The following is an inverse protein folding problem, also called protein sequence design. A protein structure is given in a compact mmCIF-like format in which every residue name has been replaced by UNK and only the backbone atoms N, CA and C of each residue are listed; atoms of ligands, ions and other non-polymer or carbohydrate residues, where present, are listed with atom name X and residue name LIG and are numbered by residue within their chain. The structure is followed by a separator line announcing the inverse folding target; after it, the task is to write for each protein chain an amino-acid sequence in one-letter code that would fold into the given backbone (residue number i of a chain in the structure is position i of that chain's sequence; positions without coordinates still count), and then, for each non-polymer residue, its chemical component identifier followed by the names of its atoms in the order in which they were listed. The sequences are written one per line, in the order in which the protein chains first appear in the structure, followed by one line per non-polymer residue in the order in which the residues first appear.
data_IF_518048224995
#
_entry.id   IF_518048224995
#
_cell.length_a   1.000
_cell.length_b   1.000
_cell.length_c   1.000
_cell.angle_alpha   90.00
_cell.angle_beta   90.00
_cell.angle_gamma   90.00
#
_symmetry.space_group_name_H-M   'P 1'
#
loop_
_entity.id
_entity.type
_entity.pdbx_description
1 polymer ?
#
# COMPACT_ATOMS: atom_id res chain seq x y z
N UNK A 1 -36.43 3.91 19.42
CA UNK A 1 -36.82 4.89 20.09
C UNK A 1 -38.03 5.37 19.99
N UNK A 2 -38.44 6.01 20.70
CA UNK A 2 -40.17 6.27 20.80
C UNK A 2 -40.72 7.91 20.64
N UNK A 3 -41.84 7.37 20.00
CA UNK A 3 -42.15 8.57 19.16
C UNK A 3 -44.02 9.12 20.02
N UNK A 4 -44.63 10.12 19.52
CA UNK A 4 -46.03 10.45 20.39
C UNK A 4 -46.87 11.01 19.30
N UNK A 5 -47.89 10.67 18.89
CA UNK A 5 -48.96 10.79 18.46
C UNK A 5 -50.20 11.31 19.28
N UNK A 6 -50.56 12.49 18.86
CA UNK A 6 -51.53 13.47 19.71
C UNK A 6 -52.75 13.30 18.33
N UNK A 7 -53.70 13.11 19.30
CA UNK A 7 -54.66 12.63 19.28
C UNK A 7 -56.14 13.59 19.42
N UNK A 8 -56.66 14.57 18.61
CA UNK A 8 -57.54 15.84 19.54
C UNK A 8 -58.91 15.45 18.25
N UNK A 9 -60.27 14.85 19.49
CA UNK A 9 -60.78 14.00 18.38
C UNK A 9 -62.12 15.16 19.49
N UNK A 10 -63.62 15.38 18.56
CA UNK A 10 -64.72 15.17 19.51
C UNK A 10 -65.94 14.18 19.73
N UNK A 11 -65.15 12.96 19.40
CA UNK A 11 -66.07 11.47 19.55
C UNK A 11 -64.86 10.58 20.18
N UNK A 12 -65.51 9.75 19.96
CA UNK A 12 -64.68 8.75 20.92
C UNK A 12 -63.84 7.49 18.85
N UNK A 13 -62.08 7.02 19.17
CA UNK A 13 -61.64 6.81 18.19
C UNK A 13 -60.89 5.33 18.19
N UNK A 14 -61.02 5.06 17.45
CA UNK A 14 -59.81 3.96 16.86
C UNK A 14 -58.69 4.06 16.27
N UNK A 15 -57.86 3.22 16.15
CA UNK A 15 -56.31 3.45 15.32
C UNK A 15 -56.28 1.72 15.09
N UNK A 16 -55.59 1.73 13.95
CA UNK A 16 -55.28 0.84 13.43
C UNK A 16 -53.63 0.76 13.00
N UNK A 17 -52.62 0.26 12.81
CA UNK A 17 -51.40 0.06 11.66
C UNK A 17 -51.68 -0.95 10.78
N UNK A 18 -50.94 -0.10 9.50
CA UNK A 18 -50.67 -1.21 8.29
C UNK A 18 -49.78 -2.62 8.65
N UNK A 19 -48.52 -1.97 9.27
CA UNK A 19 -47.43 -2.90 9.49
C UNK A 19 -47.08 -3.41 10.84
N UNK A 20 -46.93 -5.16 11.10
CA UNK A 20 -46.81 -5.19 12.40
C UNK A 20 -45.84 -4.85 13.24
N UNK A 21 -44.43 -4.68 12.32
CA UNK A 21 -43.33 -3.90 13.47
C UNK A 21 -43.58 -2.70 13.74
N UNK A 22 -44.79 -2.04 13.58
CA UNK A 22 -45.44 -0.46 14.05
C UNK A 22 -46.58 -0.96 15.45
N UNK A 23 -46.02 -0.62 16.79
CA UNK A 23 -46.98 -0.70 17.52
C UNK A 23 -47.39 0.68 18.05
N UNK A 24 -49.32 0.67 18.49
CA UNK A 24 -49.45 1.30 19.45
C UNK A 24 -49.43 1.51 20.90
N UNK A 25 -49.28 2.29 21.66
CA UNK A 25 -49.53 2.29 22.80
C UNK A 25 -51.16 2.23 23.58
N UNK A 26 -52.13 2.62 22.43
CA UNK A 26 -53.52 2.15 22.63
C UNK A 26 -54.01 2.24 21.34
N UNK A 27 -54.82 1.50 20.78
CA UNK A 27 -56.03 1.09 20.03
C UNK A 27 -56.98 1.87 19.45
N UNK A 28 -57.48 2.62 21.22
CA UNK A 28 -58.76 3.18 20.84
C UNK A 28 -58.63 4.19 22.10
N UNK A 29 -59.86 5.06 22.30
CA UNK A 29 -59.71 6.12 22.95
C UNK A 29 -61.07 7.38 23.14
N UNK A 30 -61.36 7.76 24.23
CA UNK A 30 -62.39 9.01 24.28
C UNK A 30 -62.29 9.73 23.93
N UNK A 31 -63.12 10.76 23.69
CA UNK A 31 -63.31 12.21 22.58
C UNK A 31 -62.20 13.12 23.83
N UNK A 32 -61.66 13.93 23.27
CA UNK A 32 -60.39 14.75 24.03
C UNK A 32 -59.19 14.31 23.39
N UNK A 33 -58.75 15.59 23.99
CA UNK A 33 -56.52 15.17 23.78
C UNK A 33 -56.28 13.83 24.34
N UNK A 34 -55.43 13.06 23.47
CA UNK A 34 -55.13 11.58 23.67
C UNK A 34 -53.54 11.75 23.05
N UNK A 35 -52.71 11.18 23.72
CA UNK A 35 -51.31 10.80 23.31
C UNK A 35 -51.16 9.98 23.43
N UNK A 36 -50.44 9.05 22.01
CA UNK A 36 -50.64 7.33 21.72
C UNK A 36 -48.91 7.42 21.47
N UNK A 37 -48.50 6.52 22.56
CA UNK A 37 -46.61 6.02 22.45
C UNK A 37 -46.68 5.24 20.73
N UNK A 38 -45.52 5.35 20.28
CA UNK A 38 -45.10 5.05 19.12
C UNK A 38 -44.23 4.03 19.34
N UNK A 39 -44.43 2.81 19.23
CA UNK A 39 -42.86 1.70 19.30
C UNK A 39 -42.57 1.00 18.40
N UNK A 40 -41.49 0.51 18.30
CA UNK A 40 -41.24 -0.21 17.23
C UNK A 40 -40.46 -1.59 17.67
N UNK A 41 -40.89 -3.07 16.97
CA UNK A 41 -40.57 -3.75 17.29
C UNK A 41 -39.32 -4.73 15.73
N UNK A 42 -38.26 -4.30 16.15
CA UNK A 42 -37.29 -4.33 14.91
C UNK A 42 -36.89 -5.69 15.09
N UNK A 43 -36.81 -6.38 15.47
CA UNK A 43 -35.68 -7.84 15.13
C UNK A 43 -36.65 -8.43 14.18
N UNK A 44 -35.33 -9.10 13.78
CA UNK A 44 -35.68 -9.63 11.90
C UNK A 44 -36.17 -9.12 10.78
N UNK A 45 -36.43 -7.56 11.07
CA UNK A 45 -36.78 -6.76 10.03
C UNK A 45 -35.45 -6.52 9.37
N UNK A 46 -35.37 -6.62 8.16
CA UNK A 46 -34.49 -6.35 7.35
C UNK A 46 -33.76 -5.04 7.01
N UNK A 47 -32.35 -4.86 7.09
CA UNK A 47 -31.71 -3.24 7.10
C UNK A 47 -32.85 -2.93 5.90
N UNK A 48 -32.99 -1.48 5.98
CA UNK A 48 -33.53 -0.46 4.77
C UNK A 48 -34.67 0.48 5.26
N UNK A 49 -35.32 0.72 4.41
CA UNK A 49 -36.87 1.75 4.37
C UNK A 49 -37.74 0.95 4.67
N UNK A 50 -38.35 1.08 5.60
CA UNK A 50 -39.68 0.28 5.67
C UNK A 50 -40.72 1.83 6.14
N UNK A 51 -41.91 1.46 5.42
CA UNK A 51 -42.98 2.71 5.60
C UNK A 51 -44.35 2.00 6.17
N UNK A 52 -44.98 2.78 7.16
CA UNK A 52 -46.40 2.17 7.87
C UNK A 52 -46.90 3.47 7.64
N UNK A 53 -48.42 3.24 8.03
CA UNK A 53 -49.70 3.90 8.49
C UNK A 53 -50.24 3.83 9.59
N UNK A 54 -50.34 4.59 10.54
CA UNK A 54 -51.24 4.73 11.54
C UNK A 54 -53.04 5.62 10.86
N UNK A 55 -53.69 4.93 10.93
CA UNK A 55 -55.22 4.94 10.62
C UNK A 55 -55.91 5.01 11.94
N UNK A 56 -56.84 6.64 12.07
CA UNK A 56 -57.44 6.95 13.28
C UNK A 56 -58.51 7.01 12.58
N UNK A 57 -59.75 6.13 13.13
CA UNK A 57 -60.78 7.12 12.55
C UNK A 57 -62.22 7.35 13.76
N UNK A 58 -62.66 8.40 13.82
CA UNK A 58 -63.69 9.25 14.41
C UNK A 58 -65.11 9.76 14.06
N UNK A 59 -65.78 8.77 14.28
CA UNK A 59 -67.40 9.17 13.87
C UNK A 59 -67.36 9.29 12.64
N UNK A 60 -66.79 8.63 11.69
CA UNK A 60 -67.01 8.39 10.40
C UNK A 60 -65.46 8.84 9.93
N UNK A 61 -64.90 10.38 10.37
CA UNK A 61 -63.69 10.47 9.86
C UNK A 61 -62.78 9.81 9.74
N UNK A 62 -61.62 9.63 8.76
CA UNK A 62 -60.38 8.42 8.79
C UNK A 62 -59.28 9.99 8.17
N UNK A 63 -58.41 9.74 9.41
CA UNK A 63 -56.80 10.20 9.42
C UNK A 63 -56.27 9.46 9.54
N UNK A 64 -54.83 10.02 8.21
CA UNK A 64 -53.66 8.88 8.65
C UNK A 64 -52.43 9.76 8.44
N UNK A 65 -51.75 8.94 9.66
CA UNK A 65 -50.04 9.62 9.72
C UNK A 65 -49.01 8.53 9.06
N UNK A 66 -48.49 9.01 8.17
CA UNK A 66 -47.01 8.39 7.78
C UNK A 66 -45.85 7.90 8.85
N UNK A 67 -45.23 6.66 8.64
CA UNK A 67 -44.54 6.25 9.91
C UNK A 67 -43.14 6.05 8.65
N UNK A 68 -41.92 6.45 9.56
CA UNK A 68 -40.71 6.25 7.85
C UNK A 68 -39.46 5.58 9.18
N UNK A 69 -39.74 3.87 9.45
CA UNK A 69 -38.36 3.51 9.68
C UNK A 69 -37.47 3.53 9.04
N UNK A 70 -36.16 3.72 9.56
CA UNK A 70 -34.65 3.09 8.89
C UNK A 70 -33.91 2.19 9.43
N UNK A 71 -34.00 0.92 9.24
CA UNK A 71 -33.08 -0.20 9.71
C UNK A 71 -31.84 0.04 9.48
N UNK A 72 -31.15 -0.26 10.13
CA UNK A 72 -29.58 -0.18 10.13
C UNK A 72 -29.12 -1.07 10.74
N UNK A 73 -27.91 -1.75 10.02
CA UNK A 73 -27.34 -3.02 10.63
C UNK A 73 -26.00 -2.37 10.93
N UNK A 74 -25.69 -2.11 12.69
CA UNK A 74 -24.83 -1.49 13.31
C UNK A 74 -23.68 -2.05 12.89
N UNK A 75 -22.49 -1.64 12.62
CA UNK A 75 -21.44 -2.37 12.08
C UNK A 75 -20.36 -1.27 12.72
N UNK A 76 -19.65 -2.03 13.61
CA UNK A 76 -17.61 -1.13 13.41
C UNK A 76 -17.01 -2.38 12.39
N UNK A 77 -16.82 -1.94 11.44
CA UNK A 77 -16.04 -3.34 11.23
C UNK A 77 -14.85 -2.01 10.54
N UNK A 78 -13.56 -3.47 10.35
CA UNK A 78 -12.60 -2.91 9.83
C UNK A 78 -10.91 -3.54 10.45
N UNK A 79 -10.35 -2.44 10.29
CA UNK A 79 -9.09 -3.25 11.13
C UNK A 79 -8.84 -3.65 12.65
N UNK A 80 -8.03 -4.19 12.66
CA UNK A 80 -8.04 -5.62 14.35
C UNK A 80 -6.94 -4.89 14.91
N UNK A 81 -6.71 -4.87 16.05
CA UNK A 81 -5.68 -3.93 17.40
C UNK A 81 -4.19 -5.10 16.86
N UNK A 82 -2.94 -4.38 16.72
CA UNK A 82 -1.91 -5.47 16.35
C UNK A 82 -1.86 -5.82 14.64
N UNK A 83 -3.20 -5.67 13.87
CA UNK A 83 -2.89 -6.12 12.81
C UNK A 83 -1.91 -5.68 11.88
N UNK A 84 -1.36 -6.39 10.94
CA UNK A 84 -0.57 -6.05 9.87
C UNK A 84 -1.65 -6.21 8.35
N UNK A 85 -1.47 -4.71 7.69
CA UNK A 85 -1.97 -4.23 6.57
C UNK A 85 -1.11 -3.29 5.92
N UNK A 86 -1.65 -3.35 4.31
CA UNK A 86 -0.90 -3.09 3.47
C UNK A 86 -1.65 -1.38 2.66
N UNK A 87 -0.87 -0.45 2.60
CA UNK A 87 -1.29 1.10 2.01
C UNK A 87 -2.19 0.79 1.12
N UNK A 88 -2.19 0.49 -0.07
CA UNK A 88 -2.73 0.22 -1.11
C UNK A 88 -3.45 -0.63 -1.17
N UNK A 89 -4.29 -1.17 0.13
CA UNK A 89 -5.40 -1.83 0.02
C UNK A 89 -6.55 -1.61 0.34
N UNK A 90 -6.36 -0.33 0.47
CA UNK A 90 -8.09 0.61 0.59
C UNK A 90 -8.57 0.48 1.72
N UNK A 91 -7.79 -0.22 3.18
CA UNK A 91 -8.39 -0.74 4.13
C UNK A 91 -9.27 0.18 4.79
N UNK A 92 -10.47 -0.41 5.32
CA UNK A 92 -11.32 0.94 5.56
C UNK A 92 -11.99 0.26 7.12
N UNK A 93 -12.15 1.72 7.92
CA UNK A 93 -13.22 1.42 8.83
C UNK A 93 -14.31 2.25 8.51
N UNK A 94 -15.49 1.22 8.37
CA UNK A 94 -17.22 0.96 8.22
C UNK A 94 -17.76 1.52 9.96
N UNK A 95 -18.65 2.63 10.01
CA UNK A 95 -19.25 2.83 11.31
C UNK A 95 -20.88 3.11 10.17
N UNK A 96 -21.57 2.48 11.06
CA UNK A 96 -22.82 2.61 10.85
C UNK A 96 -23.75 3.81 12.27
N UNK A 97 -24.49 4.25 12.17
CA UNK A 97 -24.93 5.31 12.47
C UNK A 97 -26.89 5.75 11.98
N UNK A 98 -27.42 5.49 13.02
CA UNK A 98 -29.19 6.26 12.52
C UNK A 98 -29.31 7.88 13.01
N UNK A 99 -28.11 8.22 13.71
CA UNK A 99 -28.64 9.69 14.02
C UNK A 99 -28.16 10.75 12.84
N UNK A 100 -29.26 11.47 13.19
CA UNK A 100 -28.82 12.64 11.74
C UNK A 100 -27.89 13.92 11.84
N UNK A 101 -27.16 14.53 11.23
CA UNK A 101 -26.29 15.97 11.14
C UNK A 101 -25.37 15.41 12.13
N UNK A 102 -24.62 14.19 11.56
CA UNK A 102 -23.41 13.46 12.35
C UNK A 102 -22.62 12.70 10.98
N UNK A 103 -21.48 12.73 11.60
CA UNK A 103 -20.04 12.28 10.65
C UNK A 103 -19.46 11.38 11.68
N UNK A 104 -18.59 10.64 11.13
CA UNK A 104 -17.55 10.02 11.39
C UNK A 104 -16.26 10.54 11.60
N UNK A 105 -15.69 10.98 13.14
CA UNK A 105 -14.61 11.21 13.06
C UNK A 105 -13.21 10.31 13.69
N UNK A 106 -12.47 10.19 12.55
CA UNK A 106 -11.42 9.05 12.85
C UNK A 106 -9.71 10.39 13.77
N UNK A 107 -9.68 10.16 14.53
CA UNK A 107 -8.22 10.79 15.06
C UNK A 107 -7.10 9.53 15.25
N UNK A 108 -6.50 9.83 14.31
CA UNK A 108 -5.09 8.90 13.75
C UNK A 108 -4.26 9.60 14.38
N UNK A 109 -3.33 8.91 15.38
CA UNK A 109 -1.97 9.29 15.43
C UNK A 109 -1.18 8.35 14.85
N UNK A 110 -0.22 8.46 13.62
CA UNK A 110 0.38 7.79 12.83
C UNK A 110 2.08 7.63 13.39
N UNK A 111 2.37 6.86 14.11
CA UNK A 111 4.07 6.57 14.74
C UNK A 111 4.75 6.01 13.55
N UNK A 112 5.85 6.46 13.34
CA UNK A 112 6.92 5.89 12.83
C UNK A 112 8.38 5.86 13.63
N UNK A 113 9.33 5.37 12.81
CA UNK A 113 10.93 5.08 14.17
C UNK A 113 11.25 6.62 14.50
N UNK A 114 11.01 7.66 13.82
CA UNK A 114 11.21 9.05 13.77
C UNK A 114 10.41 10.36 14.11
N UNK A 115 9.24 9.93 13.90
CA UNK A 115 8.26 10.83 14.05
C UNK A 115 6.80 10.64 14.15
N UNK A 116 6.07 10.65 14.92
CA UNK A 116 4.34 10.91 14.90
C UNK A 116 3.82 11.79 14.45
N UNK A 117 2.87 11.68 13.72
CA UNK A 117 2.10 12.70 13.05
C UNK A 117 0.53 12.52 13.22
N UNK A 118 -0.24 13.50 13.40
CA UNK A 118 -1.94 13.25 13.65
C UNK A 118 -2.46 13.62 11.99
N UNK A 119 -3.46 12.42 11.66
CA UNK A 119 -4.63 12.68 10.28
C UNK A 119 -5.55 12.72 10.64
N UNK A 120 -6.52 13.30 11.39
CA UNK A 120 -7.64 13.75 11.44
C UNK A 120 -8.64 12.96 10.52
N UNK A 121 -9.13 12.44 10.30
CA UNK A 121 -10.23 11.99 9.04
C UNK A 121 -11.61 12.40 9.64
N UNK A 122 -12.46 12.93 8.51
CA UNK A 122 -14.07 12.94 8.78
C UNK A 122 -14.73 12.34 7.35
N UNK A 123 -15.75 11.25 7.84
CA UNK A 123 -16.36 10.90 6.75
C UNK A 123 -18.14 11.30 7.29
N UNK A 124 -18.77 11.75 6.20
CA UNK A 124 -20.25 11.53 6.33
C UNK A 124 -21.03 10.31 6.11
N UNK A 125 -21.82 10.44 7.37
CA UNK A 125 -22.95 9.01 6.93
C UNK A 125 -23.78 9.23 5.97
N UNK A 126 -23.36 8.20 4.74
CA UNK A 126 -24.79 8.12 3.41
C UNK A 126 -25.28 7.10 3.96
N UNK A 127 -26.77 7.23 3.71
CA UNK A 127 -27.98 6.44 4.03
C UNK A 127 -27.17 5.61 5.77
N UNK A 128 -27.14 6.51 6.72
CA UNK A 128 -26.20 5.87 8.02
C UNK A 128 -25.15 5.01 7.77
N UNK A 129 -24.56 5.00 6.71
CA UNK A 129 -23.31 4.36 6.55
C UNK A 129 -22.02 5.10 6.12
N UNK A 130 -21.05 5.27 6.88
CA UNK A 130 -19.65 5.70 6.87
C UNK A 130 -18.48 4.92 6.65
N UNK A 131 -17.56 5.29 5.80
CA UNK A 131 -16.69 4.59 5.16
C UNK A 131 -15.06 5.43 5.21
N UNK A 132 -14.28 5.29 6.11
CA UNK A 132 -13.02 5.76 5.94
C UNK A 132 -11.84 4.89 5.75
N UNK A 133 -11.00 5.26 4.22
CA UNK A 133 -9.75 5.03 3.87
C UNK A 133 -8.53 4.84 5.41
N UNK A 134 -7.92 4.64 5.48
CA UNK A 134 -6.92 4.46 6.72
C UNK A 134 -5.86 3.64 6.06
N UNK A 135 -4.54 3.94 6.77
CA UNK A 135 -3.33 3.50 5.90
C UNK A 135 -2.62 3.85 4.52
N UNK A 136 -3.11 5.21 4.27
CA UNK A 136 -2.06 5.43 2.59
C UNK A 136 -1.11 6.29 2.94
N UNK A 137 -0.79 6.91 4.32
CA UNK A 137 -0.31 7.90 4.99
C UNK A 137 1.02 6.92 5.15
N UNK A 138 0.91 5.49 5.03
CA UNK A 138 2.51 4.78 4.87
C UNK A 138 3.16 4.81 3.86
N UNK A 139 2.12 5.39 2.56
CA UNK A 139 3.21 5.39 1.50
C UNK A 139 3.84 7.01 1.41
N UNK A 140 3.90 7.59 2.37
CA UNK A 140 4.37 8.98 2.39
C UNK A 140 5.48 8.78 3.61
N UNK A 141 4.97 8.49 4.52
CA UNK A 141 5.73 8.25 5.85
C UNK A 141 6.83 7.10 6.61
N UNK A 142 6.47 6.54 5.82
CA UNK A 142 7.71 5.06 5.66
C UNK A 142 8.91 6.25 4.29
N UNK A 143 9.54 5.56 4.77
CA UNK A 143 10.52 6.56 4.14
C UNK A 143 11.35 5.23 3.25
N UNK A 144 11.94 5.77 1.91
CA UNK A 144 12.63 4.71 1.00
C UNK A 144 14.27 4.72 1.46
N UNK A 145 14.51 3.11 2.28
CA UNK A 145 16.16 3.43 2.32
C UNK A 145 16.90 3.47 1.32
N UNK A 146 18.25 3.61 1.26
CA UNK A 146 18.76 3.50 -0.10
C UNK A 146 19.45 2.64 0.15
N UNK A 147 19.67 1.38 -1.10
CA UNK A 147 20.13 0.54 -1.23
C UNK A 147 22.04 1.08 -0.80
N UNK A 148 23.17 0.17 -0.59
CA UNK A 148 24.25 0.49 -0.17
C UNK A 148 25.08 0.92 -0.59
N UNK A 149 26.12 2.11 -0.97
CA UNK A 149 27.34 2.07 -1.90
C UNK A 149 27.97 0.85 -2.05
N UNK A 150 28.04 -0.23 -0.88
CA UNK A 150 29.06 -1.29 -1.64
C UNK A 150 27.36 -2.29 -0.99
N UNK A 151 27.03 -3.26 -1.78
CA UNK A 151 26.57 -4.47 -1.36
C UNK A 151 27.13 -5.56 -0.93
N UNK A 152 26.73 -6.13 0.51
CA UNK A 152 26.97 -7.17 1.06
C UNK A 152 26.39 -8.19 1.39
N UNK A 153 26.77 -9.70 1.68
CA UNK A 153 26.21 -10.63 2.41
C UNK A 153 25.15 -10.38 3.16
N UNK A 154 24.37 -10.78 4.08
CA UNK A 154 23.34 -10.38 4.90
C UNK A 154 21.86 -10.07 4.69
N UNK A 155 21.49 -9.89 6.20
CA UNK A 155 19.98 -9.57 6.17
C UNK A 155 19.67 -8.22 6.64
N UNK A 156 19.14 -7.52 5.82
CA UNK A 156 18.79 -6.66 6.41
C UNK A 156 17.03 -5.74 6.59
N UNK A 157 16.60 -5.16 7.06
CA UNK A 157 15.15 -4.54 7.00
C UNK A 157 15.19 -3.22 6.63
N UNK A 158 14.76 -3.48 4.90
CA UNK A 158 14.99 -2.15 4.36
C UNK A 158 14.00 -0.94 4.83
N UNK A 159 12.74 -1.34 5.21
CA UNK A 159 11.76 -0.49 5.64
C UNK A 159 10.79 -1.10 7.33
N UNK A 160 10.21 0.08 7.97
CA UNK A 160 9.82 -0.53 9.04
C UNK A 160 8.44 -0.23 8.99
N UNK A 161 7.35 -0.78 9.34
CA UNK A 161 5.84 -0.59 9.13
C UNK A 161 5.44 1.11 10.13
N UNK A 162 4.55 1.44 9.39
CA UNK A 162 4.01 2.72 10.71
C UNK A 162 2.98 1.81 11.55
N UNK A 163 2.99 2.41 12.80
CA UNK A 163 2.22 2.34 13.57
C UNK A 163 0.73 3.44 13.56
N UNK A 164 -0.29 2.97 14.09
CA UNK A 164 -1.19 3.79 13.75
C UNK A 164 -2.21 3.56 15.23
N UNK A 165 -2.83 4.34 16.13
CA UNK A 165 -3.12 4.21 17.29
C UNK A 165 -5.00 5.23 16.65
N UNK A 166 -5.71 4.83 16.14
CA UNK A 166 -7.21 5.37 16.05
C UNK A 166 -8.35 5.27 16.88
N UNK A 167 -8.77 6.39 16.84
CA UNK A 167 -10.21 6.68 18.41
C UNK A 167 -11.03 7.24 16.93
N UNK A 168 -12.15 6.52 17.23
CA UNK A 168 -13.92 6.06 16.24
C UNK A 168 -14.32 6.96 17.14
N UNK A 169 -15.16 8.66 16.41
CA UNK A 169 -16.15 9.06 17.07
C UNK A 169 -17.03 8.98 16.03
N UNK A 170 -18.49 9.16 16.74
CA UNK A 170 -19.80 9.85 16.08
C UNK A 170 -18.96 11.05 16.37
N UNK A 171 -19.36 12.13 15.50
CA UNK A 171 -19.60 13.95 16.23
C UNK A 171 -20.76 14.62 15.24
N UNK A 172 -21.67 15.07 16.31
CA UNK A 172 -22.62 15.71 15.75
C UNK A 172 -22.55 17.10 15.45
N UNK A 173 -22.78 17.28 14.20
CA UNK A 173 -22.28 18.53 12.98
C UNK A 173 -22.17 19.89 14.16
N UNK A 174 -23.63 20.10 15.05
CA UNK A 174 -24.02 21.46 15.18
C UNK A 174 -23.56 21.59 16.79
N UNK A 175 -23.58 20.97 17.44
CA UNK A 175 -23.07 20.41 19.32
C UNK A 175 -21.42 20.69 19.38
N UNK A 176 -21.12 19.66 18.38
CA UNK A 176 -19.71 19.20 18.59
C UNK A 176 -19.35 18.44 19.82
N UNK A 177 -20.74 17.41 19.93
CA UNK A 177 -20.72 16.31 21.10
C UNK A 177 -20.30 15.26 20.39
N UNK A 178 -19.02 14.51 20.78
CA UNK A 178 -18.61 13.33 20.55
C UNK A 178 -19.25 12.45 20.87
N UNK A 179 -19.43 10.83 20.61
CA UNK A 179 -19.55 9.44 21.13
C UNK A 179 -18.47 8.89 20.69
N UNK A 180 -17.74 7.99 21.42
CA UNK A 180 -16.74 6.88 20.86
C UNK A 180 -17.35 5.70 20.93
N UNK A 181 -17.32 5.44 19.24
CA UNK A 181 -17.40 4.00 18.71
C UNK A 181 -16.83 2.75 18.86
N UNK A 182 -15.16 3.19 18.80
CA UNK A 182 -14.12 1.86 18.97
C UNK A 182 -12.61 3.26 19.10
N UNK A 183 -11.92 1.75 19.55
CA UNK A 183 -10.42 2.29 19.35
C UNK A 183 -10.26 1.48 19.09
N UNK A 184 -8.71 1.67 17.82
CA UNK A 184 -7.92 0.70 17.17
C UNK A 184 -6.25 0.92 17.79
N UNK A 185 -5.53 0.00 18.34
CA UNK A 185 -4.52 0.67 18.94
C UNK A 185 -3.57 -0.77 18.00
N UNK A 186 -1.96 -0.20 18.13
CA UNK A 186 -1.18 -1.17 17.43
C UNK A 186 -1.38 -1.34 15.82
N UNK A 187 -2.23 -1.09 14.84
CA UNK A 187 -2.21 -1.42 13.65
C UNK A 187 -1.36 -0.86 13.14
N UNK A 188 -0.52 -1.73 12.33
CA UNK A 188 0.64 -1.55 11.38
C UNK A 188 0.39 -1.42 9.91
N UNK A 189 1.06 -0.82 9.19
CA UNK A 189 0.68 -0.38 7.83
C UNK A 189 2.43 -0.82 7.25
N UNK A 190 2.42 -1.39 6.34
CA UNK A 190 3.37 -1.51 5.26
C UNK A 190 3.14 -0.96 4.25
N UNK A 191 3.72 -0.37 2.90
CA UNK A 191 4.18 0.52 1.75
C UNK A 191 3.41 -1.08 0.73
N UNK A 192 2.55 -0.53 -0.27
CA UNK A 192 2.30 -1.55 -1.35
C UNK A 192 0.79 -2.03 -0.64
N UNK A 193 0.64 -3.16 -2.06
CA UNK A 193 -0.53 -4.09 -1.37
C UNK A 193 -0.42 -5.45 -1.03
N UNK A 194 -1.34 -6.21 -0.34
CA UNK A 194 -0.76 -7.53 0.32
C UNK A 194 -0.18 -8.64 -0.45
N UNK A 195 0.77 -8.84 -1.02
CA UNK A 195 1.64 -9.81 -1.17
C UNK A 195 0.74 -11.02 -1.87
N UNK A 196 0.55 -11.41 -3.07
CA UNK A 196 -0.24 -12.00 -3.42
C UNK A 196 0.27 -13.86 -3.20
N UNK A 197 1.52 -14.02 -3.01
CA UNK A 197 1.83 -14.63 -2.23
C UNK A 197 2.42 -14.66 -0.98
N UNK A 198 1.62 -15.36 0.15
CA UNK A 198 2.26 -14.72 1.37
C UNK A 198 3.46 -14.74 1.87
N UNK A 199 3.51 -13.65 2.66
CA UNK A 199 5.30 -13.90 3.40
C UNK A 199 6.32 -13.35 1.63
N UNK A 200 6.02 -12.77 0.61
CA UNK A 200 6.66 -12.72 -0.24
C UNK A 200 6.55 -11.28 -0.95
N UNK A 201 7.69 -9.97 -0.46
CA UNK A 201 7.49 -9.02 -0.60
C UNK A 201 8.56 -9.07 -1.31
N UNK A 202 8.72 -9.47 -2.60
CA UNK A 202 9.48 -9.69 -3.54
C UNK A 202 9.02 -9.94 -5.19
N UNK A 203 9.57 -9.81 -6.62
CA UNK A 203 9.09 -9.99 -7.65
C UNK A 203 9.79 -11.12 -8.63
N UNK A 204 11.16 -10.59 -7.78
CA UNK A 204 12.16 -11.75 -7.94
C UNK A 204 11.41 -12.75 -8.14
N UNK A 205 11.77 -14.42 -9.48
CA UNK A 205 11.15 -15.52 -9.79
C UNK A 205 11.86 -16.57 -9.34
N UNK A 206 10.93 -17.70 -8.53
CA UNK A 206 11.68 -18.87 -8.43
C UNK A 206 13.30 -19.26 -8.76
N UNK A 207 13.54 -19.41 -10.12
CA UNK A 207 14.93 -19.34 -10.76
C UNK A 207 14.97 -18.03 -11.25
N UNK A 208 16.59 -17.89 -11.25
CA UNK A 208 17.49 -17.08 -11.97
C UNK A 208 18.85 -17.40 -12.50
N UNK A 209 18.73 -16.69 -13.60
CA UNK A 209 20.43 -17.43 -13.80
C UNK A 209 21.14 -16.03 -14.00
N UNK A 210 22.63 -15.77 -13.40
CA UNK A 210 22.92 -14.78 -13.26
C UNK A 210 24.60 -15.22 -13.14
N UNK A 211 25.64 -14.22 -13.31
CA UNK A 211 26.79 -14.44 -12.93
C UNK A 211 27.35 -15.24 -11.74
N UNK A 212 28.48 -15.63 -11.31
CA UNK A 212 29.54 -16.04 -10.03
C UNK A 212 29.62 -14.76 -9.58
N UNK A 213 29.47 -13.37 -9.88
CA UNK A 213 29.84 -12.04 -9.12
C UNK A 213 28.69 -11.09 -8.95
N UNK A 214 27.22 -11.99 -9.18
CA UNK A 214 25.89 -11.35 -9.02
C UNK A 214 26.06 -11.22 -7.21
N UNK A 215 24.81 -9.93 -7.17
CA UNK A 215 24.24 -9.86 -5.92
C UNK A 215 22.87 -9.95 -6.06
N UNK A 216 22.48 -11.17 -5.40
CA UNK A 216 20.87 -11.55 -5.20
C UNK A 216 20.31 -11.16 -3.76
N UNK A 217 18.82 -10.90 -4.10
CA UNK A 217 18.22 -10.69 -3.25
C UNK A 217 16.99 -11.23 -2.80
N UNK A 218 16.13 -11.60 -1.63
CA UNK A 218 14.51 -12.01 -1.64
C UNK A 218 14.54 -11.40 -0.48
N UNK A 219 13.01 -10.94 -0.62
CA UNK A 219 12.46 -9.92 0.38
C UNK A 219 11.30 -10.50 0.71
N UNK A 220 11.04 -11.16 2.39
CA UNK A 220 10.29 -11.51 2.93
C UNK A 220 9.40 -10.84 4.45
N UNK A 221 8.28 -11.12 4.30
CA UNK A 221 7.73 -10.64 5.13
C UNK A 221 7.47 -11.40 6.57
N UNK A 222 7.63 -11.14 7.54
CA UNK A 222 7.77 -12.02 8.77
C UNK A 222 7.44 -11.14 9.87
N UNK A 223 6.58 -11.77 10.98
CA UNK A 223 6.41 -11.13 12.38
C UNK A 223 8.32 -10.94 13.07
N UNK A 224 8.58 -11.59 12.90
CA UNK A 224 10.29 -12.06 14.05
C UNK A 224 10.94 -11.54 12.29
N UNK A 225 12.44 -11.29 12.99
CA UNK A 225 13.58 -11.31 11.96
C UNK A 225 13.90 -13.01 11.58
N UNK A 226 13.98 -12.85 10.28
CA UNK A 226 14.11 -14.51 10.24
C UNK A 226 15.83 -15.06 10.68
N UNK A 227 16.20 -15.83 11.19
CA UNK A 227 17.66 -16.28 11.83
C UNK A 227 18.85 -16.23 11.11
N UNK A 228 18.37 -16.54 9.41
CA UNK A 228 19.73 -17.02 8.53
C UNK A 228 19.10 -17.21 7.20
N UNK A 229 19.88 -16.84 6.63
CA UNK A 229 20.16 -17.65 4.55
C UNK A 229 20.88 -18.80 4.93
N UNK A 230 20.17 -19.68 4.58
CA UNK A 230 20.38 -20.93 3.99
C UNK A 230 20.91 -20.97 2.39
N UNK A 231 21.89 -21.70 2.33
CA UNK A 231 22.33 -21.90 0.99
C UNK A 231 23.27 -23.24 0.68
N UNK A 232 22.08 -24.19 -0.34
CA UNK A 232 22.67 -25.20 -0.40
C UNK A 232 22.73 -25.90 -2.03
N UNK A 233 23.81 -26.83 -2.39
CA UNK A 233 24.01 -27.12 -3.99
C UNK A 233 25.15 -27.46 -4.36
N UNK A 234 25.97 -25.99 -5.40
CA UNK A 234 27.22 -26.54 -5.33
C UNK A 234 27.99 -26.00 -4.05
N UNK A 235 27.20 -24.83 -3.81
CA UNK A 235 27.97 -24.10 -2.03
C UNK A 235 27.05 -24.95 -1.35
N UNK A 236 27.35 -25.30 0.35
CA UNK A 236 26.46 -25.33 1.38
C UNK A 236 27.44 -24.33 2.88
N UNK A 237 25.90 -23.32 2.84
CA UNK A 237 26.72 -22.76 4.05
C UNK A 237 25.53 -21.94 4.42
N UNK A 238 25.53 -21.00 5.70
CA UNK A 238 24.69 -20.31 6.56
C UNK A 238 25.14 -19.40 6.83
N UNK A 239 24.38 -17.96 6.69
CA UNK A 239 24.67 -16.33 6.96
C UNK A 239 24.00 -16.10 8.11
N UNK A 240 23.93 -16.64 9.22
CA UNK A 240 23.37 -15.61 10.66
C UNK A 240 22.81 -14.49 10.37
N UNK A 241 21.69 -14.09 10.74
CA UNK A 241 21.31 -12.59 11.09
C UNK A 241 21.14 -12.45 12.23
N UNK A 242 21.77 -11.47 12.77
CA UNK A 242 21.92 -10.58 14.23
C UNK A 242 21.37 -9.54 14.14
N UNK A 243 20.15 -9.39 13.19
CA UNK A 243 19.29 -7.82 13.37
C UNK A 243 18.08 -7.74 14.31
N UNK A 244 18.23 -7.03 15.19
CA UNK A 244 17.13 -6.89 15.90
C UNK A 244 15.63 -6.82 15.57
N UNK A 245 14.58 -7.29 15.77
CA UNK A 245 13.34 -7.15 15.04
C UNK A 245 12.79 -6.25 14.95
N UNK A 246 12.68 -5.58 13.64
CA UNK A 246 12.15 -4.72 13.06
C UNK A 246 11.33 -4.45 12.55
N UNK A 247 10.46 -5.72 12.68
CA UNK A 247 8.73 -6.13 12.15
C UNK A 247 8.95 -6.19 10.94
N UNK A 248 8.21 -7.35 10.21
CA UNK A 248 7.82 -7.28 9.06
C UNK A 248 8.50 -7.62 7.78
N UNK A 249 9.03 -6.45 7.63
CA UNK A 249 10.43 -6.78 5.70
C UNK A 249 11.41 -6.98 6.48
N UNK A 250 11.85 -7.94 5.98
CA UNK A 250 13.09 -7.86 5.58
C UNK A 250 13.72 -8.71 3.97
N UNK A 251 15.36 -8.20 3.94
CA UNK A 251 15.56 -8.70 2.93
C UNK A 251 16.70 -9.29 2.99
N UNK A 252 17.00 -10.80 2.12
CA UNK A 252 18.30 -11.19 2.45
C UNK A 252 19.34 -10.81 1.15
N UNK A 253 20.64 -10.43 1.38
CA UNK A 253 21.06 -10.30 0.00
C UNK A 253 22.91 -11.13 0.10
N UNK A 254 23.20 -11.73 -0.82
CA UNK A 254 23.83 -12.62 -0.97
C UNK A 254 24.71 -12.34 -2.16
N UNK A 255 25.91 -11.67 -1.79
CA UNK A 255 27.12 -12.06 -2.82
C UNK A 255 27.61 -13.01 -3.22
N UNK A 256 27.27 -13.19 -4.59
CA UNK A 256 28.13 -14.65 -5.16
C UNK A 256 29.44 -15.16 -5.56
N UNK A 257 29.83 -13.85 -5.19
CA UNK A 257 31.14 -13.49 -5.65
C UNK A 257 31.87 -13.87 -4.08
N UNK A 258 31.33 -14.18 -3.41
CA UNK A 258 32.17 -14.79 -1.64
C UNK A 258 32.29 -16.13 -2.42
N UNK A 259 31.73 -17.17 -3.30
CA UNK A 259 32.16 -18.00 -3.31
C UNK A 259 32.72 -18.63 -4.40
N UNK A 260 33.32 -19.95 -4.36
CA UNK A 260 34.08 -20.66 -5.49
C UNK A 260 32.78 -21.13 -6.72
N UNK A 261 32.06 -20.25 -7.73
CA UNK A 261 31.01 -21.06 -7.98
C UNK A 261 31.45 -20.53 -9.55
N UNK A 262 31.17 -21.85 -10.89
CA UNK A 262 31.43 -22.07 -12.22
C UNK A 262 30.21 -22.19 -12.50
N UNK A 263 30.26 -21.58 -14.08
CA UNK A 263 29.32 -21.44 -14.76
C UNK A 263 28.46 -23.28 -15.25
N UNK A 264 27.47 -23.09 -14.75
CA UNK A 264 26.33 -24.63 -14.99
C UNK A 264 26.09 -24.97 -13.12
N UNK A 265 27.03 -24.42 -12.19
CA UNK A 265 26.43 -24.13 -11.21
C UNK A 265 24.99 -24.03 -10.72
N UNK A 266 24.36 -24.74 -9.50
CA UNK A 266 23.11 -24.50 -8.96
C UNK A 266 22.91 -24.41 -7.37
N UNK A 267 22.41 -23.84 -7.02
CA UNK A 267 22.18 -23.20 -6.06
C UNK A 267 20.82 -22.69 -5.80
N UNK A 268 20.33 -23.37 -4.46
CA UNK A 268 19.23 -22.82 -3.88
C UNK A 268 19.29 -22.06 -2.52
N UNK A 269 19.21 -21.27 -2.51
CA UNK A 269 18.55 -20.02 -1.12
C UNK A 269 17.61 -20.14 -0.31
N UNK A 270 17.25 -20.32 0.42
CA UNK A 270 16.29 -20.07 1.48
C UNK A 270 16.25 -18.77 2.78
N UNK A 271 15.40 -18.33 2.52
CA UNK A 271 15.21 -16.80 3.37
C UNK A 271 13.78 -16.89 3.99
N UNK A 272 13.77 -16.64 5.25
CA UNK A 272 12.40 -17.28 6.10
C UNK A 272 11.28 -18.54 4.86
N UNK A 273 10.32 -18.10 4.55
CA UNK A 273 9.68 -19.18 4.19
C UNK A 273 9.41 -18.77 2.48
N UNK A 274 10.51 -18.13 2.33
CA UNK A 274 11.18 -18.13 0.74
C UNK A 274 11.97 -19.05 0.11
N UNK A 275 11.95 -19.81 -1.31
CA UNK A 275 13.27 -20.27 -1.78
C UNK A 275 13.04 -19.42 -2.83
N UNK A 276 14.48 -19.82 -3.51
CA UNK A 276 14.77 -19.25 -4.71
C UNK A 276 16.49 -20.43 -5.27
N UNK A 277 16.06 -20.81 -6.68
CA UNK A 277 17.27 -21.70 -7.49
C UNK A 277 17.93 -20.08 -7.91
N UNK A 278 19.20 -20.76 -7.70
CA UNK A 278 20.23 -19.57 -8.45
C UNK A 278 20.96 -20.67 -9.57
N UNK A 279 21.18 -20.51 -10.98
CA UNK A 279 21.98 -20.94 -12.09
C UNK A 279 22.77 -19.99 -12.52
N UNK A 280 24.25 -20.66 -12.31
CA UNK A 280 25.47 -19.55 -12.69
C UNK A 280 25.57 -19.93 -13.99
N UNK A 281 25.75 -18.69 -14.33
CA UNK A 281 26.08 -18.52 -15.76
C UNK A 281 27.07 -17.36 -15.94
N UNK A 282 28.48 -17.59 -16.68
CA UNK A 282 29.24 -16.58 -16.70
C UNK A 282 29.16 -16.13 -17.90
N UNK A 283 28.54 -16.23 -19.18
CA UNK A 283 28.62 -15.28 -20.49
C UNK A 283 27.75 -14.02 -20.15
N UNK A 284 28.89 -13.03 -19.64
CA UNK A 284 28.42 -12.05 -19.52
C UNK A 284 29.24 -10.46 -20.49
N UNK A 285 28.95 -9.50 -20.74
CA UNK A 285 29.61 -9.10 -22.02
C UNK A 285 30.18 -7.55 -20.88
N UNK A 286 29.34 -7.57 -20.16
CA UNK A 286 29.46 -6.35 -19.16
C UNK A 286 29.15 -6.55 -17.64
N UNK A 287 28.82 -6.29 -16.49
CA UNK A 287 28.82 -7.26 -15.26
C UNK A 287 28.05 -5.32 -14.55
N UNK A 288 26.72 -5.56 -15.00
CA UNK A 288 26.05 -4.55 -14.66
C UNK A 288 25.00 -5.08 -13.79
N UNK A 289 24.14 -4.23 -12.46
CA UNK A 289 23.29 -4.33 -11.70
C UNK A 289 22.44 -3.41 -11.39
N UNK A 290 21.13 -3.69 -11.97
CA UNK A 290 19.92 -2.35 -11.89
C UNK A 290 19.69 -2.75 -10.59
N UNK A 291 19.34 -2.08 -9.42
CA UNK A 291 18.45 -1.90 -8.20
C UNK A 291 16.91 -0.88 -8.46
N UNK A 292 16.29 -1.45 -8.65
CA UNK A 292 14.86 -0.81 -8.37
C UNK A 292 14.02 -1.03 -6.98
N UNK A 293 13.58 -0.03 -6.82
CA UNK A 293 12.55 0.14 -5.69
C UNK A 293 11.36 -0.53 -6.05
N UNK A 294 10.81 -2.08 -4.95
CA UNK A 294 9.69 -2.12 -5.50
C UNK A 294 8.01 -1.98 -4.80
N UNK A 295 6.90 -2.21 -4.66
CA UNK A 295 5.88 -1.50 -3.97
C UNK A 295 5.93 -1.49 -2.59
N UNK A 296 6.70 -2.29 -2.02
CA UNK A 296 6.84 -2.71 -0.50
C UNK A 296 7.91 -1.34 0.24
N UNK A 297 9.02 -1.11 -0.98
CA UNK A 297 9.94 -0.35 -0.59
C UNK A 297 10.88 -0.70 -0.58
N UNK A 298 11.57 -2.14 -0.60
CA UNK A 298 12.51 -2.81 -0.72
C UNK A 298 13.27 -2.94 -2.27
N UNK A 299 14.22 -2.97 -2.21
CA UNK A 299 15.00 -2.90 -3.55
C UNK A 299 15.58 -4.35 -4.26
N UNK A 300 15.01 -3.95 -5.31
CA UNK A 300 15.52 -5.84 -5.86
C UNK A 300 16.76 -5.05 -7.36
N UNK A 301 17.44 -7.09 -7.20
CA UNK A 301 18.88 -6.15 -8.21
C UNK A 301 18.42 -6.83 -9.13
N UNK A 302 18.47 -6.54 -10.33
CA UNK A 302 18.34 -7.05 -12.00
C UNK A 302 19.81 -7.16 -12.53
N UNK A 303 20.90 -8.26 -12.36
CA UNK A 303 21.81 -7.98 -13.11
C UNK A 303 21.56 -8.76 -14.55
N UNK A 304 22.74 -7.87 -15.56
CA UNK A 304 22.38 -7.52 -16.64
C UNK A 304 23.73 -8.38 -17.38
N UNK A 305 23.12 -9.12 -18.81
CA UNK A 305 24.41 -9.95 -19.53
C UNK A 305 24.85 -9.05 -20.35
N UNK A 306 24.25 -7.55 -20.94
CA UNK A 306 24.58 -6.82 -21.75
C UNK A 306 25.80 -6.04 -21.77
N UNK A 307 25.57 -4.63 -21.78
CA UNK A 307 26.64 -3.42 -21.89
C UNK A 307 25.82 -2.43 -21.62
N UNK A 308 26.58 -1.34 -20.97
CA UNK A 308 26.10 -0.28 -20.62
C UNK A 308 26.99 1.32 -21.44
N UNK A 309 26.38 2.12 -22.12
CA UNK A 309 26.43 2.79 -22.91
C UNK A 309 26.44 4.08 -22.20
N UNK A 310 27.17 5.10 -22.13
CA UNK A 310 27.36 6.36 -21.71
C UNK A 310 26.90 7.32 -22.97
N UNK A 311 26.19 7.83 -23.32
CA UNK A 311 25.54 8.77 -24.01
C UNK A 311 25.78 10.27 -23.38
N UNK A 312 25.93 10.70 -22.47
CA UNK A 312 26.40 12.26 -21.69
C UNK A 312 26.75 12.90 -22.89
N UNK A 313 26.48 13.90 -23.10
CA UNK A 313 26.91 15.19 -24.02
C UNK A 313 27.18 16.33 -22.96
N UNK A 314 28.71 16.21 -23.32
CA UNK A 314 29.48 17.17 -22.55
C UNK A 314 28.89 19.20 -22.97
N UNK A 315 27.99 19.20 -22.21
CA UNK A 315 27.87 20.94 -22.66
C UNK A 315 28.58 21.46 -21.87
N UNK A 316 29.40 22.11 -22.71
CA UNK A 316 30.56 23.51 -22.56
C UNK A 316 29.68 25.03 -22.63
N UNK A 317 29.43 25.59 -21.32
CA UNK A 317 29.55 26.77 -21.10
C UNK A 317 30.46 27.57 -21.26
N UNK A 318 30.90 28.47 -22.56
CA UNK A 318 31.81 28.68 -22.74
C UNK A 318 31.29 30.55 -22.81
N UNK A 319 32.37 31.06 -21.79
CA UNK A 319 32.39 32.49 -22.07
C UNK A 319 33.58 33.06 -22.97
N UNK A 320 33.57 33.84 -23.53
CA UNK A 320 34.55 34.58 -23.86
C UNK A 320 34.56 35.89 -23.96
N UNK A 321 35.77 36.16 -23.02
CA UNK A 321 36.56 37.86 -22.93
C UNK A 321 37.45 38.30 -23.90
N UNK A 322 37.37 38.95 -24.29
CA UNK A 322 38.17 39.73 -25.05
C UNK A 322 39.26 40.45 -24.34
N UNK A 323 40.41 40.15 -23.89
CA UNK A 323 41.49 40.85 -23.24
C UNK A 323 42.97 41.29 -24.34
N UNK A 324 43.08 42.09 -25.01
CA UNK A 324 44.32 42.51 -25.69
C UNK A 324 44.35 42.12 -26.86
N UNK A 325 43.26 41.92 -27.39
CA UNK A 325 42.51 41.39 -28.56
C UNK A 325 42.83 40.41 -28.85
N UNK A 326 43.20 39.38 -27.95
CA UNK A 326 42.95 37.67 -28.05
C UNK A 326 41.92 37.38 -27.26
N UNK A 327 41.01 36.44 -27.84
CA UNK A 327 39.86 36.11 -27.11
C UNK A 327 40.61 34.74 -26.16
N UNK A 328 40.07 34.94 -24.99
CA UNK A 328 40.42 33.99 -24.12
C UNK A 328 39.11 32.95 -23.42
N UNK A 329 38.71 31.90 -23.81
CA UNK A 329 37.52 31.00 -23.62
C UNK A 329 38.09 30.53 -22.26
N UNK A 330 37.04 31.07 -21.36
CA UNK A 330 37.11 30.08 -20.02
C UNK A 330 35.96 28.85 -19.78
N UNK A 331 35.88 27.99 -19.63
CA UNK A 331 34.98 26.85 -19.20
C UNK A 331 34.45 27.37 -17.81
N UNK A 332 32.95 27.99 -17.83
CA UNK A 332 32.57 28.14 -16.44
C UNK A 332 31.84 27.74 -15.73
N UNK A 333 31.34 26.09 -16.53
CA UNK A 333 30.68 25.27 -15.81
C UNK A 333 30.66 23.88 -16.70
N UNK A 334 30.70 22.65 -16.44
CA UNK A 334 30.59 21.50 -16.98
C UNK A 334 29.63 20.31 -16.26
N UNK A 335 28.32 20.73 -16.45
CA UNK A 335 27.06 19.93 -16.18
C UNK A 335 27.29 18.65 -16.70
N UNK A 336 27.01 17.55 -15.59
CA UNK A 336 27.28 16.24 -16.78
C UNK A 336 25.82 15.65 -16.66
N UNK A 337 25.15 16.00 -17.38
CA UNK A 337 23.71 15.64 -18.09
C UNK A 337 24.46 14.15 -18.34
N UNK A 338 23.77 13.24 -17.29
CA UNK A 338 24.71 11.79 -17.70
C UNK A 338 23.22 11.04 -18.13
N UNK A 339 23.41 10.43 -19.27
CA UNK A 339 22.52 9.95 -19.99
C UNK A 339 22.83 7.86 -20.28
N UNK A 340 22.55 7.04 -19.96
CA UNK A 340 22.68 5.71 -20.13
C UNK A 340 21.95 5.11 -20.76
N UNK A 341 22.14 4.21 -21.73
CA UNK A 341 21.84 3.27 -22.91
C UNK A 341 22.08 2.26 -22.23
N UNK A 342 21.57 1.43 -21.63
CA UNK A 342 21.41 -0.43 -20.97
C UNK A 342 20.61 -1.24 -21.56
N UNK A 343 22.01 -2.17 -22.53
CA UNK A 343 21.20 -3.25 -23.09
C UNK A 343 21.21 -4.71 -22.19
N UNK A 344 20.19 -4.62 -21.80
CA UNK A 344 19.89 -6.50 -21.04
C UNK A 344 20.51 -7.68 -21.26
N UNK A 345 21.18 -7.53 -22.21
CA UNK A 345 21.43 -9.22 -23.35
C UNK A 345 20.39 -10.21 -23.32
N UNK A 346 20.49 -10.80 -23.41
CA UNK A 346 19.54 -12.50 -23.68
C UNK A 346 19.21 -12.47 -22.26
N UNK A 347 17.48 -12.52 -21.46
CA UNK A 347 17.18 -12.63 -20.56
C UNK A 347 16.37 -14.24 -21.21
N UNK A 348 16.91 -15.35 -19.45
CA UNK A 348 16.86 -16.67 -20.37
C UNK A 348 15.64 -17.21 -19.63
N UNK A 349 14.55 -16.16 -19.15
CA UNK A 349 12.99 -17.07 -18.89
C UNK A 349 12.43 -15.85 -19.45
N UNK A 350 10.48 -16.35 -19.34
CA UNK A 350 9.96 -15.41 -18.82
C UNK A 350 9.68 -14.71 -17.99
N UNK A 351 9.94 -15.74 -16.72
CA UNK A 351 9.61 -15.24 -15.79
C UNK A 351 10.72 -13.87 -15.19
N UNK A 352 11.74 -14.09 -16.01
CA UNK A 352 13.27 -12.96 -15.51
C UNK A 352 12.60 -12.00 -16.15
N UNK A 353 11.95 -12.13 -17.32
CA UNK A 353 11.28 -10.96 -18.02
C UNK A 353 10.09 -9.95 -17.31
N UNK A 354 8.98 -11.13 -16.66
CA UNK A 354 7.84 -10.18 -16.24
C UNK A 354 8.56 -9.43 -14.73
N UNK A 355 10.17 -10.13 -13.74
CA UNK A 355 10.58 -9.36 -12.95
C UNK A 355 10.92 -8.11 -13.32
N UNK A 356 11.82 -8.30 -14.73
CA UNK A 356 12.12 -6.83 -15.35
C UNK A 356 10.90 -5.92 -15.58
N UNK A 357 9.76 -6.17 -16.14
CA UNK A 357 8.94 -5.49 -16.44
C UNK A 357 8.52 -4.74 -15.15
N UNK A 358 8.87 -5.26 -13.78
CA UNK A 358 8.40 -4.35 -13.05
C UNK A 358 9.15 -3.33 -12.26
N UNK A 359 10.20 -2.77 -12.96
CA UNK A 359 10.94 -1.84 -13.31
C UNK A 359 10.52 -0.74 -13.72
N UNK A 360 9.42 -1.09 -14.51
CA UNK A 360 8.34 -0.07 -15.31
C UNK A 360 7.62 0.48 -13.92
N UNK A 361 7.08 0.01 -13.20
CA UNK A 361 6.45 1.04 -12.10
C UNK A 361 7.42 1.00 -11.17
N UNK A 362 8.39 1.22 -10.81
CA UNK A 362 9.29 1.41 -9.96
C UNK A 362 9.25 3.13 -9.62
N UNK A 363 9.73 3.40 -8.44
CA UNK A 363 10.24 5.30 -8.53
C UNK A 363 11.50 5.54 -8.07
N UNK A 364 12.38 4.71 -7.63
CA UNK A 364 13.22 4.97 -8.00
C UNK A 364 14.59 3.90 -8.02
N UNK A 365 15.71 3.99 -8.91
CA UNK A 365 16.45 3.49 -9.56
C UNK A 365 17.67 3.46 -9.36
N UNK A 366 18.81 2.70 -9.29
CA UNK A 366 20.31 3.03 -9.30
C UNK A 366 20.75 1.99 -9.98
N UNK A 367 21.85 1.67 -11.02
CA UNK A 367 23.00 1.55 -11.35
C UNK A 367 24.43 1.06 -10.84
N UNK A 368 24.36 -0.25 -10.44
CA UNK A 368 25.60 -0.60 -10.03
C UNK A 368 26.90 -0.97 -11.49
N UNK A 369 28.07 -0.24 -11.97
CA UNK A 369 28.47 -0.50 -12.71
C UNK A 369 30.09 0.05 -12.20
N UNK A 370 30.97 -0.98 -12.51
CA UNK A 370 32.30 -0.91 -12.44
C UNK A 370 32.46 -0.59 -10.68
N UNK A 371 31.65 -0.79 -9.69
CA UNK A 371 31.85 -0.62 -8.34
C UNK A 371 31.14 0.77 -8.03
N UNK A 372 30.68 1.91 -8.78
CA UNK A 372 30.25 3.03 -8.07
C UNK A 372 28.45 2.68 -8.58
N UNK A 373 27.70 2.98 -7.43
CA UNK A 373 26.33 3.66 -7.43
C UNK A 373 25.70 4.29 -8.31
N UNK A 374 25.28 4.58 -9.02
CA UNK A 374 24.46 6.09 -9.38
C UNK A 374 23.38 5.67 -9.45
N UNK A 375 22.49 6.80 -8.92
CA UNK A 375 21.20 6.93 -8.81
C UNK A 375 20.94 7.87 -10.35
N UNK A 376 19.72 6.84 -10.81
CA UNK A 376 19.33 7.23 -11.83
C UNK A 376 17.71 7.24 -12.29
N UNK A 377 16.87 8.25 -13.35
CA UNK A 377 15.76 7.90 -13.65
C UNK A 377 15.54 7.55 -14.40
N UNK A 378 14.75 6.29 -14.62
CA UNK A 378 13.82 5.68 -15.82
C UNK A 378 13.39 6.14 -16.71
N UNK A 379 13.63 6.64 -18.02
CA UNK A 379 13.27 7.13 -19.30
C UNK A 379 12.26 6.28 -20.05
N UNK A 380 12.62 5.33 -20.03
CA UNK A 380 12.09 3.76 -20.64
C UNK A 380 10.85 3.52 -20.32
N UNK A 381 9.60 3.63 -21.39
CA UNK A 381 8.18 3.57 -20.71
C UNK A 381 7.61 1.88 -20.99
N UNK A 382 7.97 1.94 -22.07
CA UNK A 382 8.04 0.32 -22.92
C UNK A 382 8.71 -0.62 -22.94
N UNK A 383 8.59 -2.13 -22.72
CA UNK A 383 10.08 -2.61 -23.57
C UNK A 383 10.57 -2.74 -25.24
N UNK A 384 11.29 -1.75 -25.79
CA UNK A 384 11.92 -2.04 -27.42
C UNK A 384 12.63 -3.30 -27.32
N UNK A 385 12.34 -4.28 -27.99
CA UNK A 385 13.08 -5.33 -28.33
C UNK A 385 14.34 -4.72 -28.78
N UNK A 386 16.02 -5.38 -28.62
CA UNK A 386 17.05 -4.39 -29.17
C UNK A 386 17.37 -5.92 -30.29
N UNK A 387 17.39 -5.56 -30.98
CA UNK A 387 17.87 -6.65 -32.33
C UNK A 387 19.47 -6.67 -32.46
N UNK A 388 19.81 -8.00 -32.17
CA UNK A 388 20.96 -8.42 -32.66
C UNK A 388 20.50 -9.62 -33.52
N UNK A 389 21.56 -10.18 -34.16
CA UNK A 389 21.11 -11.51 -35.52
C UNK A 389 20.75 -12.56 -34.80
N UNK A 390 20.57 -13.05 -33.38
CA UNK A 390 20.34 -14.70 -32.53
C UNK A 390 19.16 -14.41 -31.81
N UNK A 391 18.74 -12.51 -31.00
CA UNK A 391 18.07 -12.98 -29.09
C UNK A 391 17.09 -12.10 -29.57
N UNK A 392 15.78 -12.43 -29.15
CA UNK A 392 14.70 -11.50 -29.47
C UNK A 392 14.11 -11.60 -27.94
N UNK A 393 14.85 -11.89 -27.28
CA UNK A 393 14.18 -11.57 -25.50
C UNK A 393 15.33 -10.47 -25.11
N UNK A 394 16.03 -9.52 -25.86
CA UNK A 394 16.90 -8.55 -25.18
C UNK A 394 16.26 -7.33 -25.39
N UNK A 395 16.81 -6.65 -24.47
CA UNK A 395 15.91 -5.38 -24.39
C UNK A 395 17.02 -4.37 -24.31
N UNK A 396 16.27 -2.88 -24.44
CA UNK A 396 16.94 -1.43 -24.40
C UNK A 396 16.20 -0.97 -22.88
N UNK A 397 16.98 -0.13 -22.27
CA UNK A 397 16.40 0.80 -20.95
C UNK A 397 17.17 2.08 -21.29
N UNK A 398 16.73 3.09 -21.18
CA UNK A 398 17.25 4.26 -21.17
C UNK A 398 16.81 4.98 -19.39
N UNK A 399 18.20 5.88 -19.25
CA UNK A 399 18.01 6.50 -18.03
C UNK A 399 18.84 7.45 -17.90
N UNK A 400 18.55 8.79 -17.10
CA UNK A 400 19.26 9.75 -16.89
C UNK A 400 19.83 9.66 -15.99
N UNK A 401 20.56 10.21 -15.27
CA UNK A 401 21.23 10.84 -14.35
C UNK A 401 20.01 11.50 -13.12
N UNK A 402 20.03 11.20 -11.86
CA UNK A 402 19.18 12.02 -11.25
C UNK A 402 20.01 13.37 -10.62
N UNK A 403 19.11 14.40 -10.72
CA UNK A 403 20.12 15.91 -10.27
C UNK A 403 19.77 15.74 -8.53
N UNK A 404 20.96 14.99 -7.77
CA UNK A 404 20.62 14.81 -6.49
C UNK A 404 21.31 16.31 -5.84
#
# INVERSE_FOLDING_TARGET
SQKRLIIDTGSNWDAAVSENWLQLGALSGTSGVNEILLSVNSPGLPTGIHQATVTVTANGIIKKAYVLLRVIEFALQGLQNGGLYYANDRNQIIASNIKDNSFLLLQIEASSENETKNFPLSQPYFKGVAKAVVGLEANYLIKSAEPPEVLASGITNPARPIVLDIDAFEEDRFTGVTVNFGTYANVNFLKGTTPKVAGRASYVPYQIFVSSKAYVQITTVAFEAPDDIKITGAVTTTINGALPNGLYLYTATIALSDYDLESGDELDIVFGNQAMKVVINNDYTELCTIAFQNEWGAYELFETRGFLNDTSKVSQTISTKSVDGKKVSRIIEADRDGEYELHTGFISSQAELDWLAKLLNAKRFFLYVRGERIEVILMTKTFEVYETRKHINAYRLQFKRAIV
#
